data_IF_793012226441
#
_entry.id   IF_793012226441
#
_cell.length_a   1.000
_cell.length_b   1.000
_cell.length_c   1.000
_cell.angle_alpha   90.00
_cell.angle_beta   90.00
_cell.angle_gamma   90.00
#
_symmetry.space_group_name_H-M   'P 1'
#
loop_
_entity.id
_entity.type
_entity.pdbx_description
1 polymer ?
#
# COMPACT_ATOMS: atom_id res chain seq x y z
N UNK A 1 -28.73 4.15 65.63
CA UNK A 1 -27.76 4.62 66.87
C UNK A 1 -26.85 5.52 66.60
N UNK A 2 -27.25 6.82 67.39
CA UNK A 2 -26.39 7.86 67.54
C UNK A 2 -25.25 7.68 67.87
N UNK A 3 -24.36 8.63 67.93
CA UNK A 3 -23.40 9.32 68.81
C UNK A 3 -22.59 10.71 67.69
N UNK A 4 -23.20 11.94 68.10
CA UNK A 4 -22.38 12.98 68.12
C UNK A 4 -21.15 13.34 69.14
N UNK A 5 -20.02 13.45 68.73
CA UNK A 5 -19.24 14.48 69.76
C UNK A 5 -18.51 15.65 69.17
N UNK A 6 -19.05 16.61 69.14
CA UNK A 6 -18.30 17.94 68.77
C UNK A 6 -17.43 18.17 70.36
N UNK A 7 -15.92 18.64 69.92
CA UNK A 7 -15.32 19.20 70.76
C UNK A 7 -14.69 20.49 70.42
N UNK A 8 -15.24 21.89 70.89
CA UNK A 8 -14.77 22.95 70.10
C UNK A 8 -13.02 23.34 70.94
N UNK A 9 -12.61 24.61 70.22
CA UNK A 9 -11.34 25.71 71.06
C UNK A 9 -10.27 25.07 70.64
N UNK A 10 -9.49 25.52 70.16
CA UNK A 10 -8.49 26.80 70.85
C UNK A 10 -7.86 27.60 69.88
N UNK A 11 -8.16 29.29 69.86
CA UNK A 11 -7.19 29.96 69.03
C UNK A 11 -6.09 30.31 69.46
N UNK A 12 -4.73 29.67 68.82
CA UNK A 12 -3.43 30.61 68.80
C UNK A 12 -3.43 30.90 67.39
N UNK A 13 -3.27 32.48 67.91
CA UNK A 13 -2.43 33.49 66.91
C UNK A 13 -1.17 33.26 66.87
N UNK A 14 -0.19 32.76 66.22
CA UNK A 14 1.47 32.50 66.04
C UNK A 14 2.13 33.16 64.64
N UNK A 15 2.46 34.11 64.65
CA UNK A 15 3.45 34.74 63.65
C UNK A 15 3.98 34.19 62.63
N UNK A 16 3.23 35.12 61.62
CA UNK A 16 3.67 34.83 60.11
C UNK A 16 4.76 34.39 59.78
N UNK A 17 6.04 33.37 59.88
CA UNK A 17 7.19 32.79 59.00
C UNK A 17 6.45 32.62 57.36
N UNK A 18 7.34 33.85 56.79
CA UNK A 18 6.89 33.41 55.06
C UNK A 18 8.07 32.19 55.16
N UNK A 19 8.02 31.05 55.26
CA UNK A 19 8.72 30.24 54.71
C UNK A 19 8.40 29.91 52.99
N UNK A 20 9.48 30.24 52.17
CA UNK A 20 8.97 29.95 50.86
C UNK A 20 8.91 28.82 50.58
N UNK A 21 7.68 28.72 50.69
CA UNK A 21 7.22 27.17 49.57
C UNK A 21 8.08 26.98 48.21
N UNK A 22 9.00 26.39 48.23
CA UNK A 22 9.80 26.20 47.38
C UNK A 22 8.67 25.06 46.61
N UNK A 23 8.14 25.63 45.68
CA UNK A 23 7.16 24.86 44.47
C UNK A 23 8.36 23.56 43.97
N UNK A 24 8.65 22.83 44.48
CA UNK A 24 9.28 21.53 43.91
C UNK A 24 8.91 21.29 42.20
N UNK A 25 9.48 22.06 41.32
CA UNK A 25 9.01 22.00 39.64
C UNK A 25 8.67 20.18 39.56
N UNK A 26 7.82 19.66 39.40
CA UNK A 26 7.98 18.29 38.89
C UNK A 26 8.97 17.66 38.43
N UNK A 27 10.36 17.17 38.87
CA UNK A 27 11.11 16.64 38.15
C UNK A 27 10.57 15.68 36.95
N UNK A 28 11.01 15.99 35.80
CA UNK A 28 10.13 15.28 34.85
C UNK A 28 11.62 14.28 34.82
N UNK A 29 11.40 13.11 35.86
CA UNK A 29 12.02 12.00 36.11
C UNK A 29 11.77 11.08 33.95
N UNK A 30 12.68 10.46 33.59
CA UNK A 30 12.70 9.53 32.55
C UNK A 30 11.77 8.68 32.81
N UNK A 31 10.77 8.58 31.91
CA UNK A 31 10.28 7.22 31.86
C UNK A 31 10.65 5.65 30.97
N UNK A 32 10.13 5.08 30.90
CA UNK A 32 10.17 4.10 30.48
C UNK A 32 8.74 3.46 29.91
N UNK A 33 8.72 3.65 28.39
CA UNK A 33 7.60 3.90 27.80
C UNK A 33 7.80 2.59 26.68
N UNK A 34 6.44 1.84 26.57
CA UNK A 34 6.51 0.94 25.45
C UNK A 34 6.19 1.91 24.39
N UNK A 35 6.45 1.08 23.00
CA UNK A 35 6.33 1.66 21.86
C UNK A 35 5.54 0.97 20.74
N UNK A 36 4.38 1.08 19.99
CA UNK A 36 3.61 0.81 18.44
C UNK A 36 4.32 1.51 17.50
N UNK A 37 5.14 0.68 16.42
CA UNK A 37 4.99 0.70 15.15
C UNK A 37 3.93 0.57 14.09
N UNK A 38 3.55 1.48 13.28
CA UNK A 38 2.58 1.39 12.43
C UNK A 38 3.33 1.21 10.96
N UNK A 39 3.09 0.47 10.42
CA UNK A 39 2.98 0.38 9.09
C UNK A 39 1.64 0.83 7.68
N UNK A 40 1.90 1.36 6.43
CA UNK A 40 0.63 1.43 5.79
C UNK A 40 1.03 1.84 4.08
N UNK A 41 0.06 1.19 3.20
CA UNK A 41 0.46 2.34 1.89
C UNK A 41 -1.18 2.96 1.87
N UNK A 42 -1.01 4.15 1.93
CA UNK A 42 -1.77 5.17 2.29
C UNK A 42 -2.48 5.39 0.47
N UNK A 43 -2.40 4.97 -0.65
CA UNK A 43 -2.38 5.06 -2.37
C UNK A 43 -3.08 4.07 -2.72
N UNK A 44 -2.85 2.80 -1.90
CA UNK A 44 -3.61 1.09 -2.22
C UNK A 44 -4.92 1.23 -1.51
N UNK A 45 -5.84 0.82 -2.13
CA UNK A 45 -7.22 0.09 -1.64
C UNK A 45 -6.78 -0.95 -0.81
N UNK A 46 -7.46 -1.70 0.42
CA UNK A 46 -7.21 -3.05 0.92
C UNK A 46 -7.44 -3.80 -0.61
N UNK A 47 -6.53 -4.56 -0.53
CA UNK A 47 -6.47 -6.13 -1.39
C UNK A 47 -5.98 -5.65 -2.96
N UNK A 48 -6.15 -4.12 -3.30
CA UNK A 48 -5.65 -3.80 -4.35
C UNK A 48 -4.24 -4.23 -4.88
N UNK A 49 -3.90 -4.47 -5.87
CA UNK A 49 -2.25 -5.30 -6.47
C UNK A 49 -2.25 -4.00 -6.95
N UNK A 50 -0.34 -3.39 -6.67
CA UNK A 50 -0.41 -2.88 -7.38
C UNK A 50 0.42 -2.91 -8.99
N UNK A 51 0.57 -2.50 -9.77
CA UNK A 51 1.23 -2.82 -11.45
C UNK A 51 2.96 -2.21 -11.38
N UNK A 52 3.21 -3.52 -11.82
CA UNK A 52 4.53 -3.70 -12.70
C UNK A 52 5.21 -2.68 -12.75
N UNK A 53 6.44 -2.39 -11.90
CA UNK A 53 7.02 -0.96 -12.36
C UNK A 53 6.30 0.35 -12.00
N UNK A 54 5.12 0.49 -10.86
CA UNK A 54 4.66 1.69 -10.43
C UNK A 54 5.56 2.07 -9.35
N UNK A 55 5.59 3.22 -8.62
CA UNK A 55 5.78 3.40 -7.46
C UNK A 55 5.02 3.27 -5.99
N UNK A 56 5.21 2.70 -5.19
CA UNK A 56 4.45 2.81 -4.08
C UNK A 56 5.17 3.16 -2.92
N UNK A 57 4.17 4.51 -2.28
CA UNK A 57 4.82 4.92 -1.37
C UNK A 57 4.39 4.38 0.33
N UNK A 58 5.25 4.01 1.18
CA UNK A 58 5.05 3.67 2.31
C UNK A 58 5.22 4.58 3.68
N UNK A 59 4.39 4.45 4.33
CA UNK A 59 4.55 5.66 5.74
C UNK A 59 4.22 4.64 7.01
N UNK A 60 4.17 5.39 8.00
CA UNK A 60 4.06 4.52 9.05
C UNK A 60 4.31 5.60 10.34
N UNK A 61 4.38 5.03 11.46
CA UNK A 61 4.12 5.85 12.77
C UNK A 61 4.85 5.22 13.73
N UNK A 62 5.85 5.61 15.02
CA UNK A 62 6.13 5.44 16.14
C UNK A 62 5.27 6.00 17.12
N UNK A 63 4.82 5.26 17.88
CA UNK A 63 3.67 6.05 19.00
C UNK A 63 4.29 5.25 20.24
N UNK A 64 4.42 6.33 21.30
CA UNK A 64 4.66 5.57 22.78
C UNK A 64 3.17 4.94 23.18
N UNK A 65 3.65 4.48 24.65
CA UNK A 65 2.38 3.73 25.30
C UNK A 65 1.24 5.03 25.80
N UNK A 66 1.89 6.41 26.09
CA UNK A 66 1.08 7.26 26.59
C UNK A 66 0.18 7.80 25.54
N UNK A 67 0.50 7.43 24.19
CA UNK A 67 0.59 8.16 22.56
C UNK A 67 1.23 9.15 22.06
N UNK A 68 2.32 9.86 22.98
CA UNK A 68 3.37 10.67 22.47
C UNK A 68 3.62 9.82 21.11
N UNK A 69 4.56 10.64 20.36
CA UNK A 69 4.87 10.09 18.93
C UNK A 69 6.78 10.54 18.86
N UNK A 70 7.21 9.32 19.02
CA UNK A 70 8.84 9.32 19.42
C UNK A 70 9.19 9.80 18.19
N UNK A 71 10.12 10.60 18.37
CA UNK A 71 11.02 11.62 17.44
C UNK A 71 12.68 10.85 17.65
N UNK A 72 12.91 10.03 18.49
CA UNK A 72 14.23 9.44 18.83
C UNK A 72 14.39 7.71 18.22
N UNK A 73 15.68 7.78 18.00
CA UNK A 73 15.73 6.55 17.54
C UNK A 73 15.71 6.32 16.07
N UNK A 74 15.99 5.13 15.54
CA UNK A 74 15.58 4.47 13.97
C UNK A 74 14.66 3.98 13.81
N UNK A 75 14.23 3.46 12.39
CA UNK A 75 13.11 2.86 12.14
C UNK A 75 13.33 1.83 10.57
N UNK A 76 13.83 0.73 10.76
CA UNK A 76 14.49 0.24 9.60
C UNK A 76 13.32 -0.91 8.58
N UNK A 77 13.22 -0.34 7.41
CA UNK A 77 11.77 -1.08 6.91
C UNK A 77 13.20 -2.17 5.90
N UNK A 78 11.84 -3.10 6.54
CA UNK A 78 12.42 -4.85 5.94
C UNK A 78 11.08 -4.86 4.61
N UNK A 79 12.03 -5.48 3.42
CA UNK A 79 11.17 -6.20 2.24
C UNK A 79 11.19 -7.71 2.44
N UNK A 80 10.03 -8.21 2.24
CA UNK A 80 10.23 -9.67 2.23
C UNK A 80 9.64 -10.28 1.06
N UNK A 81 10.31 -11.04 0.34
CA UNK A 81 10.04 -11.68 -0.87
C UNK A 81 9.99 -13.27 -0.88
N UNK A 82 9.37 -14.29 -2.02
CA UNK A 82 9.51 -15.33 -1.86
C UNK A 82 11.14 -15.90 -2.32
N UNK A 83 11.87 -14.89 -2.88
CA UNK A 83 13.50 -14.87 -2.67
C UNK A 83 14.12 -14.86 -1.18
N UNK A 84 13.56 -13.81 -0.65
CA UNK A 84 14.04 -13.68 0.54
C UNK A 84 13.36 -13.33 1.92
N UNK A 85 12.58 -14.77 2.20
CA UNK A 85 11.67 -14.86 3.66
C UNK A 85 11.79 -14.26 4.53
N UNK A 86 13.48 -14.32 5.19
CA UNK A 86 13.28 -13.54 6.25
C UNK A 86 13.64 -11.89 6.17
N UNK A 87 13.55 -11.18 5.13
CA UNK A 87 13.33 -10.04 4.53
C UNK A 87 15.13 -9.46 4.47
N UNK A 88 15.22 -8.10 3.81
CA UNK A 88 16.06 -7.49 3.70
C UNK A 88 15.75 -6.15 3.88
N UNK A 89 16.62 -5.37 4.57
CA UNK A 89 16.78 -3.83 5.30
C UNK A 89 17.04 -3.41 3.64
N UNK A 90 15.49 -2.31 3.77
CA UNK A 90 15.45 -1.69 2.11
C UNK A 90 15.72 0.09 2.20
N UNK A 91 15.37 0.46 3.91
CA UNK A 91 15.47 1.73 3.98
C UNK A 91 15.44 1.87 5.61
N UNK A 92 16.30 2.85 6.26
CA UNK A 92 16.45 3.34 7.40
C UNK A 92 16.05 4.81 7.60
N UNK A 93 15.10 5.57 8.47
CA UNK A 93 14.78 6.48 9.01
C UNK A 93 14.94 6.92 9.96
N UNK A 94 14.76 8.09 10.75
CA UNK A 94 14.56 8.63 12.08
C UNK A 94 13.41 8.17 12.41
N UNK A 95 13.26 7.53 13.82
CA UNK A 95 11.93 7.57 13.88
C UNK A 95 11.24 9.15 14.29
N UNK A 96 9.87 8.95 13.94
CA UNK A 96 8.77 10.13 14.34
C UNK A 96 7.37 9.40 14.45
N UNK A 97 6.77 10.41 14.69
CA UNK A 97 5.18 10.27 14.22
C UNK A 97 4.39 10.27 12.93
N UNK A 98 5.52 10.10 12.14
CA UNK A 98 5.30 10.63 10.67
C UNK A 98 6.60 9.93 10.34
N UNK A 99 6.28 8.58 9.76
CA UNK A 99 7.26 7.86 8.85
C UNK A 99 6.84 8.26 7.40
N UNK A 100 8.15 8.27 6.95
CA UNK A 100 7.85 8.93 5.47
C UNK A 100 9.65 7.74 4.79
N UNK A 101 9.40 6.61 4.58
CA UNK A 101 10.11 5.76 3.52
C UNK A 101 10.42 6.78 2.34
N UNK A 102 11.29 6.28 1.36
CA UNK A 102 11.85 6.28 0.26
C UNK A 102 10.34 5.37 -0.52
N UNK A 103 10.45 6.12 -1.90
CA UNK A 103 9.68 5.53 -2.44
C UNK A 103 10.07 3.87 -3.16
N UNK A 104 9.20 3.24 -2.80
CA UNK A 104 9.63 1.61 -3.63
C UNK A 104 8.70 1.29 -4.84
N UNK A 105 9.84 0.80 -5.83
CA UNK A 105 9.62 0.16 -6.90
C UNK A 105 8.74 -1.26 -7.11
N UNK A 106 7.20 -1.30 -7.32
CA UNK A 106 6.47 -2.54 -7.67
C UNK A 106 7.36 -3.36 -8.26
N UNK A 107 8.33 -4.83 -8.19
CA UNK A 107 8.74 -5.60 -8.93
C UNK A 107 8.17 -6.66 -9.26
N UNK A 108 7.48 -7.59 -7.59
CA UNK A 108 6.95 -8.85 -7.43
C UNK A 108 6.53 -8.76 -6.37
N UNK A 109 5.39 -9.51 -6.15
CA UNK A 109 4.80 -9.92 -4.76
C UNK A 109 5.91 -9.68 -3.59
N UNK A 110 5.64 -8.20 -2.67
CA UNK A 110 6.33 -8.24 -1.16
C UNK A 110 5.09 -7.84 -0.52
N UNK A 111 5.91 -8.34 0.70
CA UNK A 111 5.94 -7.35 2.47
C UNK A 111 7.05 -6.99 2.66
N UNK A 112 6.05 -6.18 4.05
CA UNK A 112 6.85 -4.99 4.31
C UNK A 112 6.66 -5.44 5.89
N UNK A 113 7.79 -4.90 6.56
CA UNK A 113 7.60 -5.08 7.87
C UNK A 113 8.61 -3.42 8.45
N UNK A 114 8.20 -2.68 9.26
CA UNK A 114 9.05 -2.11 10.42
C UNK A 114 9.63 -2.14 11.51
N UNK A 115 10.82 -2.17 11.90
CA UNK A 115 11.64 -2.17 12.92
C UNK A 115 12.01 -0.88 13.44
N UNK A 116 11.96 -0.48 14.80
CA UNK A 116 11.81 0.34 15.27
C UNK A 116 12.75 0.26 16.80
N UNK A 117 14.46 0.78 16.55
CA UNK A 117 14.93 0.40 17.33
C UNK A 117 15.02 0.49 18.76
N UNK A 118 13.72 1.18 19.23
CA UNK A 118 13.91 2.19 20.43
C UNK A 118 14.99 2.63 20.74
N UNK A 119 14.89 3.91 22.25
CA UNK A 119 15.60 4.46 22.11
C UNK A 119 16.13 4.66 23.73
N UNK A 120 17.25 4.73 24.26
CA UNK A 120 17.65 5.42 25.37
C UNK A 120 18.10 6.23 26.02
N UNK A 121 17.38 7.41 27.05
CA UNK A 121 17.38 8.90 27.18
C UNK A 121 18.67 9.12 27.24
N UNK A 122 19.26 10.10 27.05
CA UNK A 122 20.75 10.31 27.24
C UNK A 122 20.48 11.98 28.16
N UNK A 123 19.21 12.13 28.48
CA UNK A 123 19.56 13.15 29.85
C UNK A 123 18.21 13.09 30.68
N UNK A 124 17.99 13.64 31.71
CA UNK A 124 16.77 13.37 32.52
C UNK A 124 15.69 14.36 31.73
N UNK A 125 15.43 14.70 30.69
CA UNK A 125 14.18 15.75 29.59
C UNK A 125 13.74 14.24 28.89
N UNK A 126 14.30 13.18 28.46
CA UNK A 126 14.09 12.45 27.87
C UNK A 126 13.48 11.41 28.29
N UNK A 127 12.31 10.71 27.20
CA UNK A 127 12.16 9.34 27.83
C UNK A 127 12.55 7.98 27.27
N UNK A 128 12.95 6.89 27.56
CA UNK A 128 13.15 5.80 27.19
C UNK A 128 11.91 4.67 26.27
N UNK A 129 12.24 4.32 25.27
CA UNK A 129 11.18 4.16 24.38
C UNK A 129 11.73 2.43 24.05
N UNK A 130 11.06 1.54 24.08
CA UNK A 130 11.08 0.23 24.40
C UNK A 130 11.02 0.14 22.42
N UNK A 131 11.92 -1.19 21.64
CA UNK A 131 12.20 -1.29 20.35
C UNK A 131 11.12 -2.01 20.26
N UNK A 132 10.29 -1.80 18.79
CA UNK A 132 8.83 -2.45 18.70
C UNK A 132 8.85 -3.12 17.02
N UNK A 133 8.13 -3.41 16.26
CA UNK A 133 7.26 -4.02 15.40
C UNK A 133 6.42 -3.86 14.73
N UNK A 134 6.16 -3.93 13.50
CA UNK A 134 5.35 -3.33 12.86
C UNK A 134 4.33 -4.45 12.49
N UNK A 135 3.27 -4.69 12.42
CA UNK A 135 2.83 -5.59 11.80
C UNK A 135 2.72 -5.93 10.22
N UNK A 136 3.22 -7.41 9.47
CA UNK A 136 3.73 -7.29 8.27
C UNK A 136 2.44 -6.92 7.56
N UNK A 137 2.87 -6.09 6.48
CA UNK A 137 1.91 -5.38 5.26
C UNK A 137 2.29 -6.01 3.82
N UNK A 138 1.28 -6.78 3.04
CA UNK A 138 1.37 -7.69 2.05
C UNK A 138 1.33 -6.42 0.91
N UNK A 139 2.16 -6.13 0.27
CA UNK A 139 2.20 -5.70 -1.38
C UNK A 139 2.10 -6.50 -2.57
N UNK A 140 0.52 -6.90 -2.85
CA UNK A 140 0.29 -7.69 -3.85
C UNK A 140 0.53 -6.81 -5.06
N UNK A 141 1.28 -7.97 -6.11
CA UNK A 141 1.43 -6.75 -7.36
C UNK A 141 1.12 -7.46 -8.77
N UNK A 142 0.36 -7.23 -9.67
CA UNK A 142 -0.16 -7.06 -10.58
C UNK A 142 1.56 -7.43 -12.09
N UNK A 143 1.06 -8.02 -13.03
CA UNK A 143 1.84 -7.76 -14.03
C UNK A 143 1.38 -6.49 -14.80
N UNK A 144 1.71 -5.32 -15.20
CA UNK A 144 2.22 -4.49 -16.15
C UNK A 144 0.92 -5.11 -17.72
N UNK A 145 0.01 -4.85 -17.91
CA UNK A 145 -0.48 -5.24 -19.55
C UNK A 145 -0.86 -3.97 -20.12
N UNK A 146 0.01 -3.28 -21.39
CA UNK A 146 -0.34 -2.47 -22.12
C UNK A 146 -1.34 -2.87 -22.98
N UNK A 147 -2.20 -2.40 -23.81
CA UNK A 147 -3.34 -2.82 -24.73
C UNK A 147 -3.50 -1.77 -26.05
N UNK A 148 -3.24 -2.41 -26.96
CA UNK A 148 -3.24 -0.55 -27.97
C UNK A 148 -3.89 -1.41 -29.69
N UNK A 149 -4.73 -0.87 -30.15
CA UNK A 149 -5.43 -1.25 -31.06
C UNK A 149 -4.57 -1.66 -32.57
N UNK A 150 -5.24 -2.38 -33.07
CA UNK A 150 -3.62 -2.95 -34.07
C UNK A 150 -4.66 -2.39 -35.64
N UNK A 151 -3.78 -1.39 -36.51
CA UNK A 151 -4.69 -0.81 -37.89
C UNK A 151 -5.30 -1.91 -38.29
N UNK A 152 -5.50 -3.32 -38.17
CA UNK A 152 -6.18 -4.49 -38.50
C UNK A 152 -7.46 -4.23 -37.93
N UNK A 153 -9.00 -4.33 -38.44
CA UNK A 153 -10.07 -3.95 -38.27
C UNK A 153 -10.22 -5.36 -36.78
N UNK A 154 -10.62 -4.74 -35.81
CA UNK A 154 -11.10 -5.85 -35.05
C UNK A 154 -9.72 -6.49 -33.75
N UNK A 155 -8.53 -6.25 -34.49
CA UNK A 155 -7.40 -6.44 -33.67
C UNK A 155 -6.83 -5.81 -32.56
N UNK A 156 -6.72 -6.69 -31.41
CA UNK A 156 -5.99 -5.74 -30.40
C UNK A 156 -4.37 -6.13 -30.18
N UNK A 157 -3.60 -5.66 -29.91
CA UNK A 157 -2.23 -6.37 -29.55
C UNK A 157 -1.95 -5.68 -28.22
N UNK A 158 -1.28 -6.51 -27.84
CA UNK A 158 -0.58 -6.07 -26.30
C UNK A 158 0.93 -6.70 -25.97
N UNK A 159 1.10 -5.94 -24.83
CA UNK A 159 2.12 -6.90 -24.25
C UNK A 159 2.48 -6.76 -22.61
N UNK A 160 3.22 -7.62 -21.76
CA UNK A 160 2.94 -8.00 -20.83
C UNK A 160 4.54 -7.82 -19.99
N UNK A 161 4.37 -6.72 -19.24
CA UNK A 161 6.04 -6.59 -18.19
C UNK A 161 5.99 -7.14 -17.03
N UNK A 162 6.81 -7.61 -15.88
CA UNK A 162 8.12 -7.41 -16.83
C UNK A 162 8.08 -9.30 -17.77
N UNK A 163 9.40 -9.70 -18.19
CA UNK A 163 9.14 -10.86 -19.33
C UNK A 163 8.48 -12.19 -19.20
N UNK A 164 7.14 -12.06 -20.20
CA UNK A 164 6.48 -13.35 -19.92
C UNK A 164 6.49 -13.94 -21.81
N UNK A 165 7.17 -14.10 -22.15
CA UNK A 165 7.72 -14.88 -23.08
C UNK A 165 7.05 -16.25 -23.06
N UNK A 166 6.31 -16.50 -24.44
CA UNK A 166 5.84 -17.72 -24.83
C UNK A 166 4.78 -18.34 -23.75
N UNK A 167 3.90 -17.09 -22.68
CA UNK A 167 3.07 -17.70 -22.08
C UNK A 167 1.75 -17.70 -22.36
N UNK A 168 0.66 -18.30 -21.50
CA UNK A 168 -1.11 -17.87 -21.69
C UNK A 168 -1.46 -16.50 -21.24
N UNK A 169 -1.92 -16.25 -22.53
CA UNK A 169 -3.24 -15.38 -21.98
C UNK A 169 -4.39 -15.31 -22.45
N UNK A 170 -5.30 -15.06 -21.23
CA UNK A 170 -6.76 -15.91 -21.57
C UNK A 170 -7.69 -14.94 -22.35
N UNK A 171 -8.52 -14.78 -23.28
CA UNK A 171 -9.49 -13.75 -23.76
C UNK A 171 -10.78 -14.14 -23.68
N UNK A 172 -11.69 -13.41 -22.87
CA UNK A 172 -13.03 -13.98 -22.70
C UNK A 172 -13.98 -12.66 -23.24
N UNK A 173 -14.74 -12.85 -23.57
CA UNK A 173 -16.26 -12.36 -24.13
C UNK A 173 -16.81 -12.41 -23.59
N UNK A 174 -17.50 -10.98 -23.24
CA UNK A 174 -19.10 -11.37 -22.77
C UNK A 174 -20.37 -11.23 -23.21
N UNK A 175 -20.91 -12.25 -22.81
CA UNK A 175 -22.40 -12.98 -23.55
C UNK A 175 -23.59 -12.92 -22.50
N UNK A 176 -24.35 -12.02 -22.97
CA UNK A 176 -25.48 -11.83 -21.50
C UNK A 176 -24.49 -10.99 -20.55
N UNK A 177 -25.24 -11.37 -19.61
CA UNK A 177 -24.38 -11.22 -18.09
C UNK A 177 -23.16 -12.01 -17.70
N UNK A 178 -22.40 -12.74 -18.64
CA UNK A 178 -21.18 -13.49 -18.10
C UNK A 178 -20.37 -13.48 -19.35
N UNK A 179 -18.95 -13.55 -18.70
CA UNK A 179 -18.08 -13.29 -19.66
C UNK A 179 -17.19 -15.13 -19.76
N UNK A 180 -17.47 -15.18 -21.23
CA UNK A 180 -17.44 -16.90 -21.64
C UNK A 180 -16.13 -16.81 -22.39
N UNK A 181 -15.02 -17.82 -22.59
CA UNK A 181 -13.90 -17.81 -22.69
C UNK A 181 -14.10 -17.91 -24.30
N UNK A 182 -13.02 -16.93 -24.74
CA UNK A 182 -12.88 -16.28 -26.54
C UNK A 182 -12.35 -17.35 -26.72
N UNK A 183 -10.65 -17.29 -26.62
CA UNK A 183 -9.30 -17.58 -26.88
C UNK A 183 -8.63 -17.77 -25.98
N UNK A 184 -7.57 -18.75 -26.07
CA UNK A 184 -6.34 -18.57 -24.76
C UNK A 184 -5.14 -18.94 -26.36
N UNK A 185 -4.19 -17.17 -26.25
CA UNK A 185 -3.17 -17.14 -26.80
C UNK A 185 -1.73 -17.17 -26.42
N UNK A 186 -0.65 -17.80 -26.49
CA UNK A 186 0.62 -17.32 -26.48
C UNK A 186 1.41 -16.26 -26.38
N UNK A 187 2.06 -15.27 -25.90
CA UNK A 187 2.89 -14.49 -25.91
C UNK A 187 4.22 -14.81 -27.00
N UNK A 188 4.61 -13.86 -27.60
CA UNK A 188 5.94 -13.92 -28.45
C UNK A 188 6.85 -13.86 -27.63
N UNK A 189 8.67 -14.21 -28.40
CA UNK A 189 9.57 -13.88 -27.62
C UNK A 189 10.03 -12.51 -27.03
N UNK A 190 8.88 -11.48 -27.32
CA UNK A 190 9.38 -9.94 -27.10
C UNK A 190 7.66 -9.69 -25.30
N UNK A 191 7.55 -10.62 -25.36
CA UNK A 191 6.15 -11.02 -24.43
C UNK A 191 4.64 -10.49 -25.05
N UNK A 192 4.85 -9.92 -26.19
CA UNK A 192 3.77 -9.22 -27.03
C UNK A 192 2.71 -10.62 -27.80
N UNK A 193 1.37 -9.83 -27.76
CA UNK A 193 0.53 -10.90 -27.94
C UNK A 193 0.12 -10.63 -28.71
N UNK A 194 -1.46 -10.76 -30.20
CA UNK A 194 -2.51 -10.07 -30.49
C UNK A 194 -3.11 -11.16 -31.00
N UNK A 195 -4.65 -10.70 -31.09
CA UNK A 195 -5.95 -11.21 -30.91
C UNK A 195 -7.04 -10.69 -32.02
N UNK A 196 -7.55 -11.16 -32.95
CA UNK A 196 -8.59 -10.79 -33.41
C UNK A 196 -10.06 -11.22 -32.93
N UNK A 197 -11.04 -9.98 -32.41
CA UNK A 197 -11.59 -10.42 -31.99
C UNK A 197 -13.11 -10.50 -33.03
N UNK A 198 -14.37 -10.98 -32.67
CA UNK A 198 -15.49 -11.02 -33.23
C UNK A 198 -15.93 -9.50 -33.14
N UNK A 199 -16.84 -9.37 -34.90
CA UNK A 199 -17.17 -8.06 -35.25
C UNK A 199 -18.74 -7.98 -34.34
N UNK A 200 -18.78 -6.92 -32.95
CA UNK A 200 -19.81 -6.93 -33.01
C UNK A 200 -20.84 -5.99 -33.64
N UNK A 201 -22.24 -6.43 -33.42
CA UNK A 201 -23.52 -6.01 -34.23
C UNK A 201 -23.16 -3.64 -34.28
N UNK A 202 -23.56 -3.53 -35.45
CA UNK A 202 -23.27 -1.94 -35.80
C UNK A 202 -23.96 -1.35 -34.10
N UNK A 203 -22.97 -0.79 -34.02
CA UNK A 203 -22.95 0.71 -33.20
C UNK A 203 -23.16 -0.10 -31.82
N UNK A 204 -22.62 -1.07 -31.74
CA UNK A 204 -22.58 -1.90 -30.33
C UNK A 204 -20.92 -2.19 -29.78
N UNK A 205 -21.24 -1.86 -28.79
CA UNK A 205 -19.79 -2.09 -28.08
C UNK A 205 -19.58 -3.76 -27.73
N UNK A 206 -18.34 -4.28 -27.71
CA UNK A 206 -17.73 -5.76 -27.75
C UNK A 206 -17.30 -5.47 -26.00
N UNK A 207 -17.80 -6.06 -25.06
CA UNK A 207 -17.39 -6.17 -24.03
C UNK A 207 -16.14 -7.17 -24.12
N UNK A 208 -14.89 -7.24 -23.84
CA UNK A 208 -14.17 -8.72 -23.64
C UNK A 208 -13.18 -8.25 -21.95
N UNK A 209 -12.35 -9.35 -21.81
CA UNK A 209 -11.87 -9.64 -20.65
C UNK A 209 -10.50 -10.00 -20.89
N UNK A 210 -9.44 -9.56 -20.70
CA UNK A 210 -8.08 -10.46 -20.74
C UNK A 210 -7.59 -10.69 -19.43
N UNK A 211 -7.03 -11.48 -18.88
CA UNK A 211 -6.34 -12.70 -18.11
C UNK A 211 -5.34 -12.96 -18.65
N UNK A 212 -4.45 -12.57 -17.01
CA UNK A 212 -2.98 -12.74 -17.13
C UNK A 212 -2.35 -13.52 -16.10
N UNK A 213 -2.04 -14.60 -15.96
CA UNK A 213 -2.17 -15.70 -15.06
C UNK A 213 -0.86 -15.71 -14.04
N UNK A 214 -1.50 -15.70 -12.64
CA UNK A 214 0.05 -15.09 -11.69
C UNK A 214 0.26 -16.33 -11.44
N UNK A 215 1.37 -16.24 -11.00
CA UNK A 215 2.93 -16.90 -10.10
C UNK A 215 3.14 -16.64 -8.67
N UNK A 216 4.07 -17.11 -8.30
CA UNK A 216 4.56 -17.01 -6.95
C UNK A 216 4.94 -15.59 -7.05
N UNK A 217 5.36 -14.76 -7.81
CA UNK A 217 5.65 -13.71 -7.86
C UNK A 217 4.98 -12.36 -8.48
N UNK A 218 4.12 -13.04 -9.07
CA UNK A 218 2.44 -11.88 -9.42
C UNK A 218 1.23 -12.48 -9.06
N UNK A 219 0.39 -11.37 -8.76
CA UNK A 219 -1.08 -11.85 -8.78
C UNK A 219 -1.14 -11.85 -9.93
N UNK A 220 -2.68 -12.28 -9.97
CA UNK A 220 -3.18 -12.16 -11.81
C UNK A 220 -3.89 -11.23 -12.26
N UNK A 221 -3.46 -10.85 -13.08
CA UNK A 221 -4.18 -9.87 -14.33
C UNK A 221 -5.17 -9.92 -14.82
N UNK A 222 -6.48 -9.11 -14.17
CA UNK A 222 -7.70 -9.61 -15.27
C UNK A 222 -8.91 -8.09 -15.14
N UNK A 223 -8.60 -7.48 -16.48
CA UNK A 223 -8.81 -6.41 -16.63
C UNK A 223 -9.99 -6.18 -17.69
N UNK A 224 -11.25 -5.37 -17.47
CA UNK A 224 -12.49 -5.30 -18.54
C UNK A 224 -12.10 -4.15 -19.52
N UNK A 225 -12.31 -4.35 -20.65
CA UNK A 225 -11.97 -3.53 -21.92
C UNK A 225 -12.92 -3.83 -23.07
N UNK A 226 -13.45 -2.51 -23.86
CA UNK A 226 -14.31 -2.53 -24.92
C UNK A 226 -13.86 -2.12 -26.46
N UNK A 227 -15.02 -2.77 -27.30
CA UNK A 227 -14.71 -2.32 -28.27
C UNK A 227 -15.54 -2.10 -29.18
N UNK A 228 -15.48 -1.52 -30.60
CA UNK A 228 -16.39 -1.41 -31.40
C UNK A 228 -16.43 -0.85 -32.75
N UNK A 229 -17.52 -1.31 -33.50
CA UNK A 229 -17.13 -1.18 -35.17
C UNK A 229 -17.83 0.15 -35.75
N UNK A 230 -16.86 0.63 -36.52
CA UNK A 230 -17.76 1.59 -37.49
C UNK A 230 -17.74 1.36 -38.78
N UNK A 231 -18.79 1.51 -39.44
CA UNK A 231 -18.47 1.29 -40.67
C UNK A 231 -18.11 3.06 -41.14
N UNK A 232 -16.90 2.95 -41.92
CA UNK A 232 -16.62 3.90 -42.85
C UNK A 232 -18.13 4.61 -43.88
N UNK A 233 -18.20 5.22 -43.73
CA UNK A 233 -19.46 5.69 -44.78
C UNK A 233 -18.75 5.29 -46.40
N UNK A 234 -19.30 4.09 -46.90
CA UNK A 234 -19.28 3.73 -48.11
C UNK A 234 -19.25 5.29 -49.04
N UNK A 235 -17.96 5.51 -49.03
CA UNK A 235 -17.95 6.94 -50.43
C UNK A 235 -18.59 6.45 -51.77
N UNK A 236 -19.62 6.31 -52.18
CA UNK A 236 -20.21 5.84 -53.52
C UNK A 236 -19.19 6.62 -54.21
N UNK A 237 -18.32 6.02 -54.91
CA UNK A 237 -18.02 6.62 -56.15
C UNK A 237 -18.58 6.51 -57.02
N UNK A 238 -19.43 7.75 -57.31
CA UNK A 238 -20.57 8.21 -58.88
C UNK A 238 -19.71 7.30 -59.68
N UNK A 239 -20.74 6.72 -60.56
CA UNK A 239 -20.21 5.91 -61.43
C UNK A 239 -20.31 7.63 -62.57
N UNK A 240 -19.06 8.13 -63.05
CA UNK A 240 -19.21 8.89 -64.11
C UNK A 240 -19.41 8.14 -65.14
N UNK A 241 -20.71 8.40 -65.61
CA UNK A 241 -20.84 8.35 -66.95
C UNK A 241 -20.76 9.04 -68.42
#
# INVERSE_FOLDING_TARGET
MRITRLIAGTVTAGLLGLTPIAIAAPSQATENLGSTTTLEFPFLEPGEPATYGDTVTIRGAVTGTDGSSSYDGTVTLYQITAANPAGVAVATVPASGYLAFPEIKATENAAFKAVYSGYAATSIYEDNYAASESVVVALPVQRKVSIDNAKARMTIKGKVAPKYKKKKVKVQIKKGKKYKKFKTIKTNKQSKFQVRLPAPRRGKKLYFKITVPGNSQFVAYSEVWYTYSYRSPLVRRAAQG
#
